data_IF_980506651051
#
_entry.id   IF_980506651051
#
_cell.length_a   1.000
_cell.length_b   1.000
_cell.length_c   1.000
_cell.angle_alpha   90.00
_cell.angle_beta   90.00
_cell.angle_gamma   90.00
#
_symmetry.space_group_name_H-M   'P 1'
#
loop_
_entity.id
_entity.type
_entity.pdbx_description
1 polymer ?
#
# COMPACT_ATOMS: atom_id res chain seq x y z
N UNK A 1 -10.72 36.23 -5.00
CA UNK A 1 -10.78 34.91 -4.23
C UNK A 1 -9.45 34.80 -2.97
N UNK A 2 -9.94 34.03 -1.81
CA UNK A 2 -9.05 34.83 -0.78
C UNK A 2 -7.89 33.84 -1.27
N UNK A 3 -6.72 34.68 -0.87
CA UNK A 3 -5.28 34.16 -0.54
C UNK A 3 -5.12 33.42 0.59
N UNK A 4 -4.88 32.32 0.30
CA UNK A 4 -4.68 30.69 1.19
C UNK A 4 -3.65 31.24 1.95
N UNK A 5 -2.82 32.14 3.00
CA UNK A 5 -1.85 32.17 3.85
C UNK A 5 -1.66 30.90 4.53
N UNK A 6 -1.38 30.17 3.80
CA UNK A 6 -0.87 28.93 4.91
C UNK A 6 0.82 29.30 6.24
N UNK A 7 0.55 29.44 6.98
CA UNK A 7 0.97 29.54 8.08
C UNK A 7 1.95 28.04 8.15
N UNK A 8 3.02 28.48 8.89
CA UNK A 8 4.10 27.26 8.69
C UNK A 8 3.45 26.43 9.67
N UNK A 9 2.84 26.57 10.43
CA UNK A 9 2.24 25.40 11.41
C UNK A 9 0.49 25.11 11.10
N UNK A 10 -0.04 25.45 10.32
CA UNK A 10 -1.36 24.65 9.79
C UNK A 10 -1.34 23.33 9.69
N UNK A 11 -1.60 22.71 10.26
CA UNK A 11 -1.54 20.76 10.60
C UNK A 11 -1.88 20.04 9.22
N UNK A 12 -1.53 19.53 8.65
CA UNK A 12 -1.57 18.00 8.13
C UNK A 12 -0.40 17.88 8.26
N UNK A 13 0.07 16.93 9.16
CA UNK A 13 1.36 16.41 9.68
C UNK A 13 1.22 14.79 10.80
N UNK A 14 -0.30 14.51 10.27
CA UNK A 14 -0.48 13.08 11.29
C UNK A 14 0.48 12.35 10.85
N UNK A 15 0.12 11.78 9.33
CA UNK A 15 1.28 10.97 8.81
C UNK A 15 2.52 11.20 9.34
N UNK A 16 3.32 12.03 8.98
CA UNK A 16 4.79 12.77 9.55
C UNK A 16 4.77 11.91 11.00
N UNK A 17 4.10 13.07 12.09
CA UNK A 17 4.05 12.60 13.51
C UNK A 17 4.02 11.48 13.63
N UNK A 18 3.08 10.17 13.05
CA UNK A 18 2.98 9.09 13.15
C UNK A 18 4.44 8.47 12.96
N UNK A 19 4.96 8.55 11.78
CA UNK A 19 6.09 8.16 11.48
C UNK A 19 7.22 8.14 12.54
N UNK A 20 7.45 9.92 12.51
CA UNK A 20 8.49 10.19 13.85
C UNK A 20 8.11 9.55 15.04
N UNK A 21 6.87 9.02 15.19
CA UNK A 21 6.53 8.66 16.51
C UNK A 21 7.18 7.09 17.00
N UNK A 22 6.92 6.46 15.74
CA UNK A 22 7.36 5.09 15.68
C UNK A 22 8.70 5.04 15.48
N UNK A 23 9.40 5.67 14.70
CA UNK A 23 10.57 5.71 14.60
C UNK A 23 11.92 5.95 16.50
N UNK A 24 10.89 7.09 16.72
CA UNK A 24 11.65 7.57 17.89
C UNK A 24 11.55 6.65 19.22
N UNK A 25 9.96 5.56 18.99
CA UNK A 25 10.01 4.98 19.99
C UNK A 25 10.84 3.40 19.79
N UNK A 26 11.12 2.91 18.31
CA UNK A 26 11.92 1.82 18.04
C UNK A 26 13.13 2.03 18.99
N UNK A 27 13.88 2.85 17.98
CA UNK A 27 15.27 3.08 18.07
C UNK A 27 15.36 3.70 19.53
N UNK A 28 14.61 4.45 20.03
CA UNK A 28 14.41 4.45 21.94
C UNK A 28 14.66 3.32 22.80
N UNK A 29 13.84 2.65 21.80
CA UNK A 29 13.95 0.96 22.81
C UNK A 29 15.08 0.39 22.95
N UNK A 30 15.73 0.34 21.42
CA UNK A 30 16.98 -0.32 21.33
C UNK A 30 18.50 0.48 22.37
N UNK A 31 17.66 2.08 22.39
CA UNK A 31 18.78 2.61 23.58
C UNK A 31 18.79 2.13 24.66
N UNK A 32 17.76 2.14 24.96
CA UNK A 32 17.52 1.88 26.75
C UNK A 32 18.20 0.55 26.99
N UNK A 33 17.79 -0.09 26.48
CA UNK A 33 18.62 -1.97 26.32
C UNK A 33 19.67 -2.01 26.21
N UNK A 34 20.65 -1.11 25.20
CA UNK A 34 21.77 -0.76 25.12
C UNK A 34 22.42 -0.17 26.53
N UNK A 35 21.88 0.78 27.22
CA UNK A 35 22.40 1.51 28.52
C UNK A 35 22.78 2.43 28.10
N UNK A 36 22.86 3.04 26.67
CA UNK A 36 23.06 4.15 25.88
C UNK A 36 22.91 4.35 24.94
N UNK A 37 23.24 6.33 24.39
CA UNK A 37 22.62 6.92 23.36
C UNK A 37 23.14 6.13 22.20
N UNK A 38 23.39 5.05 22.31
CA UNK A 38 23.94 4.50 20.89
C UNK A 38 23.24 2.79 20.91
N UNK A 39 23.25 2.29 20.16
CA UNK A 39 22.59 0.90 20.11
C UNK A 39 23.71 -0.17 19.03
N UNK A 40 24.15 -1.22 20.16
CA UNK A 40 25.22 -2.22 19.24
C UNK A 40 24.58 -3.00 17.88
N UNK A 41 25.51 -2.79 17.03
CA UNK A 41 24.99 -3.62 15.71
C UNK A 41 24.10 -5.06 15.88
N UNK A 42 24.89 -6.07 16.97
CA UNK A 42 23.85 -7.20 17.25
C UNK A 42 22.49 -6.53 17.72
N UNK A 43 22.26 -5.85 18.18
CA UNK A 43 21.01 -5.58 18.87
C UNK A 43 20.13 -5.43 17.33
N UNK A 44 21.07 -4.15 17.01
CA UNK A 44 19.96 -3.68 15.74
C UNK A 44 19.76 -4.77 14.55
N UNK A 45 20.51 -5.68 14.26
CA UNK A 45 20.41 -6.85 13.48
C UNK A 45 19.49 -7.49 13.94
N UNK A 46 19.19 -7.70 15.30
CA UNK A 46 17.89 -8.88 15.75
C UNK A 46 16.57 -8.29 16.04
N UNK A 47 16.96 -6.34 15.79
CA UNK A 47 15.37 -5.78 15.35
C UNK A 47 15.10 -5.33 14.52
N UNK A 48 15.80 -5.50 13.49
CA UNK A 48 15.20 -6.05 12.06
C UNK A 48 16.22 -4.71 11.34
N UNK A 49 17.57 -4.67 11.43
CA UNK A 49 18.42 -4.03 10.46
C UNK A 49 18.54 -4.81 8.93
N UNK A 50 18.88 -4.42 8.30
CA UNK A 50 18.81 -5.08 6.65
C UNK A 50 20.13 -5.24 6.43
N UNK A 51 20.05 -6.29 5.81
CA UNK A 51 21.54 -7.46 5.38
C UNK A 51 21.48 -7.54 4.40
N UNK A 52 22.80 -8.06 3.52
CA UNK A 52 22.68 -8.77 2.10
C UNK A 52 22.07 -9.79 1.90
N UNK A 53 21.81 -10.58 3.13
CA UNK A 53 21.42 -11.90 2.55
C UNK A 53 19.57 -11.86 3.28
N UNK A 54 18.85 -10.64 3.80
CA UNK A 54 17.18 -10.96 3.74
C UNK A 54 16.92 -11.44 3.23
N UNK A 55 16.53 -10.33 1.75
CA UNK A 55 15.43 -11.25 0.66
C UNK A 55 15.98 -12.50 0.38
N UNK A 56 16.63 -13.06 0.44
CA UNK A 56 16.89 -14.84 -0.08
C UNK A 56 16.37 -15.70 1.10
N UNK A 57 16.54 -14.91 2.63
CA UNK A 57 15.95 -15.92 3.43
C UNK A 57 14.66 -15.76 3.86
N UNK A 58 13.44 -14.47 2.79
CA UNK A 58 12.55 -14.68 2.93
C UNK A 58 12.27 -13.40 4.60
N UNK A 59 13.30 -13.08 4.80
CA UNK A 59 13.24 -12.10 6.05
C UNK A 59 12.56 -10.07 5.63
N UNK A 60 11.43 -10.38 4.61
CA UNK A 60 10.77 -9.48 3.73
C UNK A 60 10.17 -8.40 4.85
N UNK A 61 10.43 -8.59 5.96
CA UNK A 61 10.34 -7.69 7.19
C UNK A 61 11.17 -6.52 7.43
N UNK A 62 12.03 -6.67 7.13
CA UNK A 62 13.40 -6.21 7.10
C UNK A 62 13.66 -4.61 6.09
N UNK A 63 12.93 -5.11 5.29
CA UNK A 63 12.86 -3.57 4.11
C UNK A 63 12.18 -2.49 4.75
N UNK A 64 11.41 -2.68 5.81
CA UNK A 64 10.23 -1.79 6.28
C UNK A 64 11.22 -1.44 7.71
N UNK A 65 11.42 -2.44 8.64
CA UNK A 65 11.96 -2.37 9.87
C UNK A 65 13.23 -1.59 10.01
N UNK A 66 14.00 -2.29 9.17
CA UNK A 66 15.18 -1.44 9.59
C UNK A 66 15.43 0.52 9.27
N UNK A 67 14.40 1.11 8.62
CA UNK A 67 14.08 2.13 8.55
C UNK A 67 13.57 3.08 9.83
N UNK A 68 13.29 2.49 11.14
CA UNK A 68 12.68 2.76 12.29
C UNK A 68 13.82 2.90 12.98
N UNK A 69 14.99 2.42 12.99
CA UNK A 69 16.36 1.91 13.79
C UNK A 69 17.22 2.73 13.90
N UNK A 70 17.76 2.95 14.40
CA UNK A 70 19.33 4.50 14.24
C UNK A 70 20.31 3.57 15.04
N UNK A 71 21.75 4.05 14.51
CA UNK A 71 23.20 3.32 15.30
C UNK A 71 23.11 4.35 16.79
N UNK A 72 22.64 5.51 16.34
CA UNK A 72 22.70 6.50 17.72
C UNK A 72 21.66 7.63 17.80
N UNK A 73 22.12 8.35 19.01
CA UNK A 73 20.52 9.63 18.79
C UNK A 73 21.11 10.79 18.03
N UNK A 74 22.51 11.21 17.56
CA UNK A 74 22.86 11.96 16.35
C UNK A 74 21.99 11.51 15.41
N UNK A 75 22.43 10.27 14.68
CA UNK A 75 21.71 9.84 13.61
C UNK A 75 20.26 9.84 13.39
N UNK A 76 19.27 9.67 14.76
CA UNK A 76 18.02 9.33 14.70
C UNK A 76 17.77 11.00 14.80
N UNK A 77 18.15 11.72 15.45
CA UNK A 77 17.91 13.65 15.67
C UNK A 77 17.93 13.99 14.15
N UNK A 78 19.05 13.97 13.55
CA UNK A 78 19.24 14.36 11.65
C UNK A 78 18.27 13.75 11.12
N UNK A 79 17.47 12.38 11.31
CA UNK A 79 16.96 12.14 9.95
C UNK A 79 15.38 12.76 10.57
N UNK A 80 15.30 12.95 11.91
CA UNK A 80 13.79 13.59 12.69
C UNK A 80 13.95 14.93 11.57
N UNK A 81 14.74 15.70 12.20
CA UNK A 81 15.48 16.78 11.30
C UNK A 81 14.76 16.65 9.84
N UNK A 82 15.79 16.41 9.12
CA UNK A 82 15.58 16.03 7.85
C UNK A 82 13.86 15.81 7.31
N UNK A 83 13.13 14.45 8.21
CA UNK A 83 11.65 13.98 7.93
C UNK A 83 10.66 15.94 7.83
N UNK A 84 10.55 16.51 8.61
CA UNK A 84 10.27 17.78 9.26
C UNK A 84 10.40 18.46 8.14
N UNK A 85 11.56 18.85 7.87
CA UNK A 85 11.92 19.93 6.86
C UNK A 85 11.37 19.67 5.24
N UNK A 86 11.18 18.24 4.89
CA UNK A 86 10.80 17.82 3.85
C UNK A 86 9.39 17.06 3.79
N UNK A 87 9.58 16.23 4.66
CA UNK A 87 8.12 15.23 4.55
C UNK A 87 6.77 16.26 4.87
N UNK A 88 7.14 17.50 6.08
CA UNK A 88 5.74 18.25 5.94
C UNK A 88 5.69 19.02 4.76
N UNK A 89 6.44 19.18 4.05
CA UNK A 89 5.79 19.96 2.73
C UNK A 89 5.93 19.51 1.97
N UNK A 90 5.90 18.24 2.07
CA UNK A 90 5.19 16.93 1.15
C UNK A 90 3.64 16.57 1.18
N UNK A 91 3.54 16.04 2.49
CA UNK A 91 2.38 15.57 3.24
C UNK A 91 1.16 16.97 3.02
N UNK A 92 1.71 17.99 3.18
CA UNK A 92 0.75 18.99 2.98
C UNK A 92 0.06 19.23 1.28
N UNK A 93 1.31 18.94 0.56
CA UNK A 93 0.90 18.81 -0.91
C UNK A 93 0.57 17.20 -1.21
N UNK A 94 0.45 16.65 -1.09
CA UNK A 94 0.02 14.99 -1.73
C UNK A 94 -1.55 14.61 -0.38
N UNK A 95 -1.13 15.18 0.43
CA UNK A 95 -1.99 14.26 1.78
C UNK A 95 -1.49 13.50 2.06
N UNK A 96 -1.43 12.78 3.86
CA UNK A 96 -1.37 11.99 4.80
C UNK A 96 -1.51 10.68 3.78
N UNK A 97 -2.15 10.36 3.10
CA UNK A 97 -1.85 8.72 2.52
C UNK A 97 -0.81 8.78 2.00
N UNK A 98 -0.70 9.43 0.55
CA UNK A 98 -0.11 9.24 -0.77
C UNK A 98 1.34 9.65 -0.50
N UNK A 99 1.50 10.69 1.14
CA UNK A 99 2.76 10.77 1.72
C UNK A 99 3.31 9.64 2.50
N UNK A 100 2.63 8.77 3.38
CA UNK A 100 3.15 7.17 3.62
C UNK A 100 3.82 6.13 2.65
N UNK A 101 2.38 6.45 1.54
CA UNK A 101 2.82 5.58 0.55
C UNK A 101 4.32 5.40 -0.37
N UNK A 102 4.63 6.59 -0.25
CA UNK A 102 5.83 7.65 -0.95
C UNK A 102 7.03 7.21 -0.24
N UNK A 103 6.88 7.56 1.42
CA UNK A 103 8.12 6.94 2.05
C UNK A 103 8.10 5.60 1.79
N UNK A 104 7.01 4.61 2.37
CA UNK A 104 7.51 3.28 2.64
C UNK A 104 7.90 2.56 1.00
N UNK A 105 7.36 3.34 0.12
CA UNK A 105 8.22 2.56 -1.15
C UNK A 105 9.15 3.26 -1.32
N UNK A 106 9.89 4.22 -0.85
CA UNK A 106 11.22 5.09 -0.89
C UNK A 106 12.31 4.19 0.25
N UNK A 107 11.40 3.64 1.41
CA UNK A 107 12.36 3.10 2.19
C UNK A 107 12.40 1.37 1.41
N UNK A 108 11.76 1.14 0.98
CA UNK A 108 11.06 -0.86 0.26
C UNK A 108 12.64 -0.41 -0.67
N UNK A 109 12.37 0.17 -1.78
CA UNK A 109 12.96 0.10 -2.77
C UNK A 109 14.86 0.94 -2.45
N UNK A 110 14.86 1.68 -1.93
CA UNK A 110 16.26 1.86 -1.29
C UNK A 110 16.89 0.82 -0.65
N UNK A 111 16.13 0.41 0.34
CA UNK A 111 16.55 -0.97 0.93
C UNK A 111 16.71 -1.98 -0.34
N UNK A 112 16.29 -2.38 -1.53
CA UNK A 112 16.55 -3.36 -2.44
C UNK A 112 17.38 -2.87 -3.14
N UNK A 113 17.75 -1.44 -3.64
CA UNK A 113 18.78 -1.22 -4.51
C UNK A 113 20.13 -1.17 -3.64
N UNK A 114 20.20 -0.70 -2.26
CA UNK A 114 21.32 -0.78 -1.65
C UNK A 114 21.46 -1.86 -1.62
N UNK A 115 21.02 -2.86 -1.52
CA UNK A 115 21.05 -4.81 -1.42
C UNK A 115 21.87 -5.11 -2.64
N UNK A 116 21.78 -4.63 -3.67
CA UNK A 116 22.17 -5.73 -5.32
C UNK A 116 23.26 -4.48 -5.48
N UNK A 117 23.23 -3.12 -4.71
CA UNK A 117 24.66 -2.68 -5.62
C UNK A 117 25.92 -2.99 -4.27
N UNK A 118 25.93 -3.15 -2.78
CA UNK A 118 26.76 -3.84 -1.98
C UNK A 118 27.22 -4.91 -2.31
N UNK A 119 28.49 -4.95 -2.24
CA UNK A 119 29.14 -6.61 -2.52
C UNK A 119 29.66 -7.19 -1.33
N UNK A 120 30.01 -6.20 -0.49
CA UNK A 120 30.31 -6.36 1.20
C UNK A 120 29.64 -6.93 2.35
N UNK A 121 29.61 -8.01 3.10
CA UNK A 121 28.23 -7.94 4.23
C UNK A 121 28.01 -6.52 5.00
N UNK A 122 26.83 -6.20 5.05
CA UNK A 122 26.61 -4.55 5.59
C UNK A 122 25.27 -4.71 6.08
N UNK A 123 25.08 -3.88 7.45
CA UNK A 123 24.06 -3.61 8.07
C UNK A 123 23.46 -2.29 7.84
N UNK A 124 22.44 -2.61 6.96
CA UNK A 124 21.48 -0.59 7.52
C UNK A 124 20.56 -0.79 7.94
N UNK A 125 20.28 0.50 8.80
CA UNK A 125 19.53 1.12 9.48
C UNK A 125 19.15 2.55 9.45
N UNK A 126 17.93 2.96 9.43
CA UNK A 126 17.78 4.57 9.58
C UNK A 126 16.72 4.71 8.56
N UNK A 127 16.25 6.01 8.63
CA UNK A 127 14.89 6.42 8.20
C UNK A 127 15.32 7.21 6.85
N UNK A 128 16.78 7.67 6.19
CA UNK A 128 17.51 8.00 5.43
C UNK A 128 16.95 8.14 4.11
N UNK A 129 17.07 6.71 3.28
CA UNK A 129 16.43 6.21 2.38
C UNK A 129 15.03 6.70 1.97
N UNK A 130 13.93 6.58 2.90
CA UNK A 130 12.98 7.17 2.44
C UNK A 130 12.98 8.80 2.52
N UNK A 131 13.63 9.59 3.92
CA UNK A 131 13.62 11.06 3.50
C UNK A 131 14.42 11.18 2.59
N UNK A 132 15.50 10.74 1.49
CA UNK A 132 16.22 10.85 0.17
C UNK A 132 14.82 10.94 -0.84
N UNK A 133 13.91 9.54 -0.61
CA UNK A 133 12.38 9.46 -1.25
C UNK A 133 12.13 10.84 -1.48
N UNK A 134 11.56 11.32 0.05
CA UNK A 134 10.86 12.68 -0.18
C UNK A 134 11.03 13.52 -0.74
N UNK A 135 12.21 14.06 -1.17
CA UNK A 135 13.22 14.66 -1.65
C UNK A 135 12.89 14.81 -3.20
N UNK A 136 13.14 13.06 -3.73
CA UNK A 136 12.89 13.17 -4.92
C UNK A 136 11.55 13.02 -5.26
N UNK A 137 10.68 13.13 -4.52
CA UNK A 137 9.10 13.36 -4.84
C UNK A 137 8.70 15.07 -4.76
N UNK A 138 9.35 15.54 -3.78
CA UNK A 138 9.49 16.95 -3.87
C UNK A 138 9.99 17.62 -5.07
N UNK A 139 11.00 16.73 -5.65
CA UNK A 139 11.28 17.18 -7.11
C UNK A 139 10.57 16.79 -8.16
N UNK A 140 9.81 15.80 -7.81
CA UNK A 140 8.69 15.28 -9.13
C UNK A 140 7.82 16.48 -9.19
N UNK A 141 7.22 16.83 -7.89
CA UNK A 141 6.26 17.99 -7.98
C UNK A 141 6.49 19.21 -8.21
N UNK A 142 8.03 19.66 -8.51
CA UNK A 142 8.58 20.66 -8.72
C UNK A 142 8.73 20.59 -10.51
N UNK A 143 8.92 19.73 -10.94
CA UNK A 143 9.16 19.25 -12.04
C UNK A 143 8.19 19.70 -12.75
N UNK A 144 6.87 18.63 -12.24
CA UNK A 144 5.31 18.88 -12.63
C UNK A 144 4.36 20.18 -12.75
N UNK A 145 5.46 21.30 -12.21
CA UNK A 145 5.11 22.45 -11.96
C UNK A 145 3.89 22.64 -10.71
N UNK A 146 3.78 21.38 -10.10
CA UNK A 146 2.64 21.44 -8.88
C UNK A 146 3.73 22.05 -7.57
N UNK A 147 4.94 22.49 -7.44
CA UNK A 147 5.26 23.04 -6.54
C UNK A 147 6.03 24.40 -6.61
N UNK A 148 6.26 25.59 -6.21
CA UNK A 148 6.68 26.50 -6.28
C UNK A 148 7.76 27.35 -5.36
N UNK A 149 8.91 26.38 -5.58
CA UNK A 149 9.91 26.95 -4.74
C UNK A 149 11.30 26.62 -5.85
N UNK A 150 11.86 27.71 -5.48
CA UNK A 150 13.25 28.14 -5.99
C UNK A 150 13.98 26.76 -6.43
N UNK A 151 14.62 26.76 -7.61
CA UNK A 151 15.76 25.52 -7.66
C UNK A 151 17.03 25.84 -6.67
N UNK A 152 17.31 26.96 -6.24
CA UNK A 152 18.50 26.93 -5.22
C UNK A 152 17.99 25.75 -4.29
N UNK A 153 16.81 25.71 -3.76
CA UNK A 153 16.08 24.94 -2.96
C UNK A 153 16.69 23.30 -3.10
N UNK A 154 16.56 22.67 -4.28
CA UNK A 154 16.93 21.34 -4.54
C UNK A 154 18.60 21.85 -4.95
N UNK A 155 19.24 22.27 -5.53
CA UNK A 155 20.91 22.40 -5.61
C UNK A 155 21.23 22.14 -4.41
N UNK A 156 20.96 23.28 -3.23
CA UNK A 156 21.26 22.59 -2.04
C UNK A 156 21.00 21.32 -1.72
N UNK A 157 20.05 21.00 -1.31
CA UNK A 157 19.03 19.82 -0.46
C UNK A 157 19.93 18.13 -1.08
N UNK A 158 19.65 18.39 -2.11
CA UNK A 158 19.94 17.09 -3.26
C UNK A 158 22.14 17.35 -2.99
N UNK A 159 22.75 18.21 -3.18
CA UNK A 159 23.92 18.55 -3.21
C UNK A 159 24.64 17.87 -1.51
N UNK A 160 23.60 18.49 -0.56
CA UNK A 160 23.45 18.17 0.75
C UNK A 160 23.91 16.47 1.14
N UNK A 161 22.87 15.90 0.41
CA UNK A 161 22.28 14.66 0.60
C UNK A 161 23.39 13.44 -0.64
N UNK A 162 23.84 14.07 -1.45
CA UNK A 162 25.05 13.33 -1.91
C UNK A 162 26.62 13.26 -1.62
N UNK A 163 26.37 14.72 -0.61
CA UNK A 163 27.91 14.84 0.19
C UNK A 163 27.76 14.17 1.01
N UNK A 164 26.70 14.08 1.64
CA UNK A 164 26.83 13.13 2.92
C UNK A 164 26.58 11.91 2.88
N UNK A 165 25.88 11.31 2.12
CA UNK A 165 25.84 10.12 1.46
C UNK A 165 27.21 9.32 0.85
N UNK A 166 28.05 10.63 -0.17
CA UNK A 166 29.53 9.79 -0.36
C UNK A 166 30.74 10.02 0.48
N UNK A 167 30.46 11.42 2.09
CA UNK A 167 31.21 12.04 2.08
C UNK A 167 31.56 10.95 3.44
N UNK A 168 30.85 10.16 3.71
CA UNK A 168 30.75 9.07 4.91
C UNK A 168 30.58 7.76 4.52
N UNK A 169 31.64 6.93 4.92
CA UNK A 169 31.37 5.29 4.72
C UNK A 169 30.55 4.76 5.71
N UNK A 170 30.11 5.07 6.57
CA UNK A 170 29.13 4.51 7.53
C UNK A 170 27.50 4.79 6.66
N UNK A 171 27.37 5.43 5.66
CA UNK A 171 26.05 5.99 5.19
C UNK A 171 26.30 5.32 3.51
N UNK A 172 24.85 4.72 3.63
CA UNK A 172 24.60 3.68 2.64
C UNK A 172 23.98 4.67 1.18
N UNK A 173 24.90 4.97 1.18
CA UNK A 173 24.91 6.12 -0.96
C UNK A 173 23.67 5.10 -1.78
N UNK A 174 23.46 3.86 -1.68
CA UNK A 174 23.04 2.58 -2.51
C UNK A 174 21.73 2.91 -2.14
N UNK A 175 21.43 3.43 -0.20
CA UNK A 175 19.90 3.55 -0.34
C UNK A 175 19.20 4.79 -0.61
N UNK A 176 20.47 5.67 -0.14
CA UNK A 176 20.21 7.05 -0.59
C UNK A 176 19.51 7.34 -2.13
N UNK A 177 20.54 6.52 -3.14
CA UNK A 177 20.01 6.97 -4.55
C UNK A 177 18.73 6.11 -4.60
N UNK A 178 18.39 4.99 -4.10
CA UNK A 178 17.31 4.18 -4.32
C UNK A 178 16.34 4.57 -3.99
N UNK A 179 16.21 5.31 -2.74
CA UNK A 179 15.25 6.14 -2.38
C UNK A 179 14.32 7.39 -2.63
N UNK A 180 15.58 8.11 -3.16
CA UNK A 180 15.50 9.45 -4.42
C UNK A 180 14.64 8.74 -5.37
N UNK A 181 15.15 8.18 -6.03
CA UNK A 181 14.43 7.44 -7.50
C UNK A 181 13.33 7.14 -7.13
N UNK A 182 13.08 6.05 -5.99
CA UNK A 182 11.33 5.65 -6.03
C UNK A 182 10.77 6.59 -5.64
N UNK A 183 11.06 7.27 -4.72
CA UNK A 183 9.95 8.37 -4.20
C UNK A 183 9.82 9.68 -5.07
N UNK A 184 10.79 9.91 -6.40
CA UNK A 184 10.28 10.50 -7.39
C UNK A 184 9.44 10.11 -8.34
N UNK A 185 9.74 8.60 -8.79
CA UNK A 185 8.53 7.63 -9.87
C UNK A 185 7.71 7.38 -8.83
N UNK A 186 7.48 7.06 -7.71
CA UNK A 186 6.00 6.48 -6.92
C UNK A 186 4.97 8.20 -6.89
N UNK A 187 6.06 9.34 -6.79
CA UNK A 187 4.58 10.38 -6.86
C UNK A 187 4.19 10.54 -8.40
N UNK A 188 5.44 10.28 -9.33
CA UNK A 188 4.98 10.55 -10.64
C UNK A 188 3.77 9.61 -11.40
N UNK A 189 4.01 8.08 -10.38
CA UNK A 189 3.27 7.60 -10.69
C UNK A 189 1.96 7.23 -10.27
N UNK A 190 1.56 8.39 -8.99
CA UNK A 190 0.24 8.65 -8.13
C UNK A 190 0.01 9.69 -8.97
N UNK A 191 0.55 10.46 -9.39
CA UNK A 191 0.31 11.93 -10.41
C UNK A 191 -0.51 11.41 -11.41
N UNK A 192 -0.01 10.63 -12.23
CA UNK A 192 -0.66 10.06 -13.27
C UNK A 192 -1.72 8.95 -12.93
N UNK A 193 -1.97 7.89 -11.75
CA UNK A 193 -3.02 7.16 -11.57
C UNK A 193 -4.19 8.67 -11.21
N UNK A 194 -3.82 9.56 -10.27
CA UNK A 194 -4.80 10.67 -9.80
C UNK A 194 -5.40 11.35 -10.89
N UNK A 195 -4.46 11.63 -12.47
CA UNK A 195 -5.15 12.20 -13.71
C UNK A 195 -5.84 10.88 -14.51
N UNK A 196 -5.55 9.89 -14.50
CA UNK A 196 -5.78 8.97 -15.30
C UNK A 196 -7.11 8.25 -14.55
N UNK A 197 -7.28 8.93 -12.94
CA UNK A 197 -8.42 8.27 -12.32
C UNK A 197 -9.84 8.95 -12.56
N UNK A 198 -10.21 10.10 -12.82
CA UNK A 198 -11.43 11.04 -13.44
C UNK A 198 -11.15 10.26 -14.99
N UNK A 199 -10.60 9.04 -15.74
CA UNK A 199 -10.80 9.04 -17.13
C UNK A 199 -10.69 7.13 -17.14
N UNK A 200 -9.83 6.61 -16.55
CA UNK A 200 -9.76 5.32 -16.28
C UNK A 200 -10.69 4.80 -14.87
N UNK A 201 -10.04 5.15 -14.08
CA UNK A 201 -11.18 4.87 -12.99
C UNK A 201 -12.28 5.69 -12.43
N UNK A 202 -12.89 5.89 -13.61
CA UNK A 202 -14.52 6.90 -13.06
C UNK A 202 -15.58 6.02 -12.32
N UNK A 203 -14.66 5.40 -11.15
CA UNK A 203 -15.83 4.76 -10.26
C UNK A 203 -16.49 5.62 -9.28
N UNK A 204 -17.38 6.03 -10.08
CA UNK A 204 -18.77 6.49 -9.38
C UNK A 204 -19.87 5.60 -9.25
N UNK A 205 -18.86 4.38 -7.97
CA UNK A 205 -19.58 3.06 -7.61
C UNK A 205 -20.18 3.41 -6.13
N UNK A 206 -21.04 3.11 -6.21
CA UNK A 206 -21.24 2.99 -4.49
C UNK A 206 -20.30 2.33 -3.64
N UNK A 207 -20.17 3.28 -2.63
CA UNK A 207 -18.96 2.67 -1.71
C UNK A 207 -19.22 0.91 -1.79
N UNK A 208 -20.59 0.56 -1.03
CA UNK A 208 -20.37 -1.14 -1.42
C UNK A 208 -19.70 -1.97 -2.34
N UNK A 209 -20.04 -0.76 -3.69
CA UNK A 209 -19.07 -1.99 -4.81
C UNK A 209 -18.20 -2.03 -4.78
N UNK A 210 -17.40 -0.67 -4.31
CA UNK A 210 -16.08 -0.80 -4.06
C UNK A 210 -15.39 -1.42 -2.95
N UNK A 211 -15.58 -1.14 -2.02
CA UNK A 211 -15.50 -2.33 -0.89
C UNK A 211 -15.28 -3.70 -1.27
N UNK A 212 -16.38 -4.38 -1.56
CA UNK A 212 -16.64 -5.90 -2.42
C UNK A 212 -15.46 -6.08 -3.53
N UNK A 213 -15.64 -4.99 -4.22
CA UNK A 213 -14.36 -5.35 -5.51
C UNK A 213 -12.51 -5.32 -4.89
N UNK A 214 -12.90 -4.82 -4.16
CA UNK A 214 -11.46 -4.46 -3.30
C UNK A 214 -11.31 -6.13 -2.61
N UNK A 215 -12.59 -6.35 -1.16
CA UNK A 215 -12.09 -7.46 -0.98
C UNK A 215 -11.94 -8.97 -2.01
N UNK A 216 -12.44 -8.52 -2.82
CA UNK A 216 -12.24 -10.02 -3.70
C UNK A 216 -10.88 -9.73 -5.34
N UNK A 217 -10.42 -8.68 -5.22
CA UNK A 217 -9.07 -8.14 -5.49
C UNK A 217 -8.02 -8.62 -4.72
N UNK A 218 -7.96 -8.68 -3.30
CA UNK A 218 -7.17 -9.40 -2.20
C UNK A 218 -7.70 -10.62 -2.04
N UNK A 219 -8.54 -10.86 -2.13
CA UNK A 219 -8.44 -12.71 -2.06
C UNK A 219 -8.17 -13.21 -2.87
N UNK A 220 -8.11 -13.12 -4.51
CA UNK A 220 -7.19 -13.36 -5.76
C UNK A 220 -5.90 -13.37 -6.11
N UNK A 221 -5.61 -12.02 -5.03
CA UNK A 221 -4.02 -11.62 -4.92
C UNK A 221 -3.95 -12.66 -4.13
N UNK A 222 -3.91 -12.77 -3.16
CA UNK A 222 -4.28 -13.99 -1.86
C UNK A 222 -3.90 -15.19 -2.44
N UNK A 223 -4.98 -15.95 -3.27
CA UNK A 223 -4.61 -17.00 -3.68
C UNK A 223 -3.69 -17.20 -4.73
N UNK A 224 -3.79 -16.43 -5.98
CA UNK A 224 -2.44 -16.38 -6.78
C UNK A 224 -1.21 -16.01 -6.10
N UNK A 225 -0.56 -15.72 -5.22
CA UNK A 225 0.03 -15.81 -4.27
C UNK A 225 0.32 -17.13 -3.63
N UNK A 226 -0.72 -17.95 -3.03
CA UNK A 226 -0.53 -19.17 -2.20
C UNK A 226 -0.60 -20.48 -3.09
N UNK A 227 -0.97 -20.49 -3.99
CA UNK A 227 -0.24 -21.57 -4.93
C UNK A 227 -0.01 -22.59 -6.40
N UNK A 228 0.23 -20.83 -7.27
CA UNK A 228 0.49 -21.35 -8.88
C UNK A 228 1.16 -20.97 -9.58
N UNK A 229 1.60 -19.55 -9.30
CA UNK A 229 2.03 -18.47 -10.07
C UNK A 229 3.82 -19.43 -10.31
N UNK A 230 4.17 -19.98 -9.48
CA UNK A 230 5.29 -19.85 -9.41
C UNK A 230 5.49 -21.66 -10.52
N UNK A 231 4.69 -22.48 -10.20
CA UNK A 231 4.23 -23.27 -10.94
C UNK A 231 4.15 -23.04 -12.64
N UNK A 232 3.90 -22.16 -12.94
CA UNK A 232 3.65 -21.96 -14.49
C UNK A 232 4.90 -21.20 -15.14
N UNK A 233 6.11 -21.18 -14.54
CA UNK A 233 7.00 -20.51 -15.00
C UNK A 233 7.01 -19.00 -15.32
N UNK A 234 5.82 -18.63 -15.06
CA UNK A 234 5.54 -16.62 -14.85
C UNK A 234 6.59 -15.97 -13.64
N UNK A 235 7.49 -15.47 -14.26
CA UNK A 235 8.23 -14.47 -13.39
C UNK A 235 6.99 -13.68 -12.24
N UNK A 236 7.37 -13.52 -11.39
CA UNK A 236 6.54 -12.49 -10.39
C UNK A 236 6.09 -11.57 -10.53
N UNK A 237 6.76 -10.50 -11.59
CA UNK A 237 6.48 -9.72 -12.19
C UNK A 237 4.91 -9.64 -13.23
N UNK A 238 5.57 -10.81 -14.10
CA UNK A 238 4.64 -11.27 -15.06
C UNK A 238 3.33 -11.58 -14.44
N UNK A 239 2.93 -12.27 -13.62
CA UNK A 239 1.87 -12.21 -12.69
C UNK A 239 1.34 -10.96 -11.98
N UNK A 240 2.22 -10.37 -11.63
CA UNK A 240 1.49 -8.64 -11.21
C UNK A 240 1.03 -8.07 -11.75
N UNK A 241 1.76 -7.98 -13.09
CA UNK A 241 0.97 -7.24 -14.47
C UNK A 241 -0.37 -8.09 -14.76
N UNK A 242 -0.69 -9.50 -14.88
CA UNK A 242 -1.47 -9.63 -15.53
C UNK A 242 -2.98 -9.34 -14.49
N UNK A 243 -2.63 -9.65 -12.98
CA UNK A 243 -3.10 -9.52 -11.89
C UNK A 243 -4.04 -8.47 -12.19
N UNK A 244 -3.00 -6.88 -11.82
CA UNK A 244 -3.47 -5.33 -12.52
C UNK A 244 -4.33 -5.31 -13.56
N UNK A 245 -3.95 -5.90 -14.80
CA UNK A 245 -5.07 -5.97 -15.90
C UNK A 245 -6.24 -6.21 -15.94
N UNK A 246 -6.44 -7.59 -15.05
CA UNK A 246 -7.46 -8.36 -15.13
C UNK A 246 -8.18 -7.43 -14.09
N UNK A 247 -7.75 -6.76 -13.40
CA UNK A 247 -8.57 -5.76 -11.78
C UNK A 247 -9.31 -4.82 -12.89
N UNK A 248 -8.37 -4.06 -13.58
CA UNK A 248 -8.60 -2.53 -14.38
C UNK A 248 -9.69 -3.03 -15.59
N UNK A 249 -10.07 -4.34 -16.34
CA UNK A 249 -11.02 -4.75 -17.40
C UNK A 249 -12.10 -5.21 -16.22
N UNK A 250 -11.79 -6.16 -15.18
CA UNK A 250 -13.38 -6.01 -14.09
C UNK A 250 -13.85 -4.23 -13.85
N UNK A 251 -12.73 -3.52 -13.11
CA UNK A 251 -13.32 -2.30 -13.26
C UNK A 251 -13.99 -1.30 -13.76
N UNK A 252 -13.57 -1.78 -15.73
CA UNK A 252 -14.26 -1.23 -16.49
C UNK A 252 -15.88 -1.65 -17.44
N UNK A 253 -15.61 -3.18 -17.08
CA UNK A 253 -16.62 -4.47 -17.18
C UNK A 253 -17.60 -3.40 -16.24
N UNK A 254 -17.68 -3.59 -14.93
CA UNK A 254 -18.84 -2.84 -13.75
C UNK A 254 -19.03 -1.14 -14.03
N UNK A 255 -18.27 -0.77 -14.97
CA UNK A 255 -18.62 0.88 -14.90
C UNK A 255 -19.85 1.00 -16.47
N UNK A 256 -19.32 -0.04 -17.45
CA UNK A 256 -20.08 -0.18 -18.66
C UNK A 256 -21.77 -0.88 -17.76
N UNK A 257 -21.46 -1.55 -17.06
CA UNK A 257 -22.66 -2.20 -16.59
C UNK A 257 -23.57 -1.61 -15.61
N UNK A 258 -23.27 -0.74 -15.02
CA UNK A 258 -23.34 0.69 -14.14
C UNK A 258 -23.93 1.66 -14.41
N UNK A 259 -23.70 1.79 -15.98
CA UNK A 259 -24.21 2.45 -17.35
C UNK A 259 -25.23 2.30 -17.99
N UNK A 260 -25.93 1.15 -17.86
CA UNK A 260 -26.88 0.23 -18.30
C UNK A 260 -28.11 0.51 -17.56
N UNK A 261 -29.69 0.55 -18.30
CA UNK A 261 -30.90 0.68 -17.32
C UNK A 261 -30.80 -0.57 -16.22
N UNK A 262 -30.96 -1.01 -15.01
CA UNK A 262 -30.61 -1.48 -13.90
C UNK A 262 -29.44 -1.83 -13.50
N UNK A 263 -28.68 -1.18 -14.36
CA UNK A 263 -26.84 -2.04 -13.90
C UNK A 263 -26.01 -1.82 -12.98
N UNK A 264 -27.01 -1.02 -11.65
CA UNK A 264 -26.60 -1.31 -10.59
C UNK A 264 -27.41 -2.46 -9.83
N UNK A 265 -28.55 -2.69 -9.85
CA UNK A 265 -28.98 -4.03 -9.30
C UNK A 265 -28.62 -5.42 -10.00
N UNK A 266 -28.38 -5.06 -11.11
CA UNK A 266 -26.97 -6.81 -12.15
C UNK A 266 -25.85 -7.00 -11.14
N UNK A 267 -25.22 -5.68 -11.17
CA UNK A 267 -23.66 -5.48 -10.11
C UNK A 267 -23.77 -6.30 -8.75
N UNK A 268 -24.69 -5.39 -8.61
CA UNK A 268 -24.97 -6.16 -6.68
C UNK A 268 -25.60 -7.52 -7.04
N UNK A 269 -26.32 -7.95 -7.18
CA UNK A 269 -26.73 -9.56 -7.56
C UNK A 269 -25.44 -10.22 -8.14
N UNK A 270 -24.75 -9.76 -9.16
CA UNK A 270 -22.81 -10.40 -9.76
C UNK A 270 -22.31 -10.60 -8.66
N UNK A 271 -21.67 -9.72 -7.65
CA UNK A 271 -21.54 -9.63 -6.97
C UNK A 271 -21.59 -10.47 -5.34
N UNK A 272 -22.67 -10.86 -5.15
CA UNK A 272 -23.46 -11.67 -3.98
C UNK A 272 -23.09 -13.14 -4.97
N UNK A 273 -23.34 -13.19 -5.96
CA UNK A 273 -23.03 -14.78 -6.48
C UNK A 273 -21.26 -14.85 -6.36
N UNK A 274 -20.46 -13.79 -7.12
CA UNK A 274 -19.05 -14.06 -6.99
C UNK A 274 -18.12 -14.14 -5.67
N UNK A 275 -19.22 -13.29 -4.74
CA UNK A 275 -19.16 -13.63 -3.25
C UNK A 275 -19.16 -15.49 -2.86
N UNK A 276 -20.34 -15.72 -3.09
CA UNK A 276 -20.53 -17.31 -2.69
C UNK A 276 -19.34 -18.25 -3.65
N UNK A 277 -19.57 -17.57 -4.98
CA UNK A 277 -18.28 -18.85 -6.07
C UNK A 277 -16.96 -18.93 -4.78
N UNK A 278 -16.38 -17.00 -4.41
CA UNK A 278 -14.81 -17.69 -3.35
C UNK A 278 -15.45 -18.16 -2.55
N UNK A 279 -16.11 -18.19 -1.80
CA UNK A 279 -16.57 -19.22 -0.10
C UNK A 279 -16.35 -20.63 -0.65
N UNK A 280 -16.89 -20.76 -1.89
CA UNK A 280 -17.17 -22.19 -2.03
C UNK A 280 -15.89 -22.99 -3.07
N UNK A 281 -15.00 -21.86 -3.48
CA UNK A 281 -13.69 -22.38 -4.01
C UNK A 281 -12.73 -22.18 -2.65
N UNK A 282 -12.93 -21.69 -2.14
CA UNK A 282 -11.90 -21.63 -0.73
C UNK A 282 -12.27 -22.61 0.43
N UNK A 283 -13.71 -22.98 0.35
CA UNK A 283 -13.83 -24.45 1.32
C UNK A 283 -13.63 -25.73 0.44
N UNK A 284 -13.56 -25.60 -0.89
CA UNK A 284 -13.29 -26.98 -1.50
C UNK A 284 -11.33 -26.65 -1.44
N UNK A 285 -11.04 -25.69 -1.34
CA UNK A 285 -9.26 -25.56 -1.26
C UNK A 285 -9.12 -26.65 0.02
N UNK A 286 -9.65 -25.92 1.08
CA UNK A 286 -9.62 -26.38 2.17
C UNK A 286 -9.64 -27.40 2.88
N UNK A 287 -11.15 -28.01 1.52
CA UNK A 287 -11.12 -29.38 2.23
C UNK A 287 -10.42 -30.55 2.03
N UNK A 288 -9.70 -30.33 0.69
CA UNK A 288 -8.00 -30.68 0.07
C UNK A 288 -6.82 -30.81 0.85
N UNK A 289 -7.28 -30.25 2.38
CA UNK A 289 -6.46 -29.90 3.47
C UNK A 289 -6.85 -31.00 4.90
N UNK A 290 -7.95 -31.37 4.13
CA UNK A 290 -8.62 -32.62 5.06
C UNK A 290 -8.09 -33.49 5.35
N UNK A 291 -6.56 -34.10 6.21
CA UNK A 291 -5.73 -35.35 6.32
C UNK A 291 -6.76 -36.28 7.36
N UNK A 292 -6.77 -37.46 7.18
CA UNK A 292 -7.09 -38.34 8.37
C UNK A 292 -6.16 -38.23 9.20
N UNK A 293 -5.09 -37.69 9.84
CA UNK A 293 -4.12 -37.48 10.78
C UNK A 293 -4.16 -36.31 11.24
N UNK A 294 -4.90 -35.50 11.29
CA UNK A 294 -4.67 -33.94 12.35
C UNK A 294 -4.95 -34.92 13.44
N UNK A 295 -3.83 -34.47 14.90
CA UNK A 295 -3.86 -34.89 15.95
C UNK A 295 -4.69 -33.64 16.77
N UNK A 296 -5.58 -33.88 17.65
CA UNK A 296 -6.43 -33.04 18.52
C UNK A 296 -5.27 -32.48 19.25
N UNK A 297 -4.97 -31.15 18.71
CA UNK A 297 -4.15 -29.94 19.83
C UNK A 297 -5.03 -28.78 19.84
N UNK A 298 -4.54 -28.44 21.27
CA UNK A 298 -5.95 -27.19 21.78
C UNK A 298 -5.76 -25.73 20.92
N UNK A 299 -5.68 -25.89 19.93
CA UNK A 299 -5.77 -24.59 19.49
C UNK A 299 -7.08 -24.08 18.55
N UNK A 300 -7.44 -22.93 18.88
CA UNK A 300 -9.13 -22.63 18.51
C UNK A 300 -9.42 -22.47 17.32
N UNK A 301 -8.42 -22.79 16.35
CA UNK A 301 -8.94 -22.57 14.64
C UNK A 301 -8.80 -24.91 14.29
N UNK A 302 -8.46 -25.69 15.28
CA UNK A 302 -8.82 -27.12 15.32
C UNK A 302 -10.21 -27.22 14.97
N UNK A 303 -10.87 -26.39 16.18
CA UNK A 303 -12.90 -26.80 16.27
C UNK A 303 -13.44 -26.60 15.07
N UNK A 304 -12.95 -25.40 14.58
CA UNK A 304 -13.46 -25.51 12.93
C UNK A 304 -13.37 -26.57 12.00
N UNK A 305 -12.08 -26.86 12.34
CA UNK A 305 -11.96 -27.54 11.00
C UNK A 305 -12.82 -29.17 11.28
N UNK A 306 -12.63 -29.29 12.76
CA UNK A 306 -13.24 -30.45 12.96
C UNK A 306 -15.09 -30.60 12.52
N UNK A 307 -15.44 -29.26 12.84
CA UNK A 307 -16.59 -29.36 12.18
C UNK A 307 -16.75 -29.12 10.57
N UNK A 308 -15.93 -28.88 10.10
CA UNK A 308 -15.88 -28.80 8.45
C UNK A 308 -15.50 -29.92 7.75
N UNK A 309 -14.63 -30.31 8.48
CA UNK A 309 -13.81 -31.92 7.41
C UNK A 309 -14.85 -32.86 7.63
N UNK A 310 -15.88 -33.63 8.02
CA UNK A 310 -16.90 -34.28 7.96
C UNK A 310 -18.15 -34.31 6.46
N UNK A 311 -17.82 -33.09 6.68
CA UNK A 311 -18.63 -32.57 5.34
C UNK A 311 -18.50 -30.80 4.69
N UNK A 312 -17.36 -31.19 4.29
CA UNK A 312 -17.12 -29.92 3.26
C UNK A 312 -17.70 -29.11 2.09
N UNK A 313 -18.47 -29.88 1.33
CA UNK A 313 -18.87 -29.51 0.39
C UNK A 313 -20.28 -28.92 0.66
N UNK A 314 -20.63 -29.64 1.99
CA UNK A 314 -22.09 -29.22 2.31
C UNK A 314 -22.17 -27.87 2.70
N UNK A 315 -21.18 -27.76 4.45
CA UNK A 315 -20.50 -26.50 4.76
C UNK A 315 -20.18 -25.45 4.08
N UNK A 316 -19.29 -25.52 2.98
CA UNK A 316 -19.34 -24.86 1.98
C UNK A 316 -20.20 -24.25 1.47
N UNK A 317 -21.13 -25.39 0.66
CA UNK A 317 -22.22 -24.68 0.03
C UNK A 317 -23.51 -23.75 0.76
N UNK A 318 -23.20 -24.10 2.32
CA UNK A 318 -24.27 -23.20 2.88
C UNK A 318 -23.60 -22.17 3.54
N UNK A 319 -22.29 -22.20 3.40
CA UNK A 319 -21.46 -20.70 3.70
C UNK A 319 -21.89 -19.44 2.52
N UNK A 320 -21.52 -20.38 1.18
CA UNK A 320 -21.81 -19.33 0.10
C UNK A 320 -22.75 -19.18 -0.50
N UNK A 321 -24.74 -20.12 -0.03
CA UNK A 321 -25.64 -19.39 0.00
C UNK A 321 -25.82 -18.25 1.00
N UNK A 322 -25.87 -18.57 2.45
CA UNK A 322 -25.61 -17.42 3.61
C UNK A 322 -24.58 -16.17 3.19
N UNK A 323 -23.70 -16.04 2.83
CA UNK A 323 -22.85 -14.92 2.21
C UNK A 323 -23.42 -13.97 1.26
N UNK A 324 -23.93 -15.12 0.33
CA UNK A 324 -25.06 -14.44 -0.98
C UNK A 324 -26.23 -13.60 -0.16
N UNK A 325 -26.81 -14.61 0.53
CA UNK A 325 -28.13 -13.84 1.18
C UNK A 325 -27.87 -12.50 2.08
N UNK A 326 -26.73 -12.97 3.02
CA UNK A 326 -26.12 -11.41 3.62
C UNK A 326 -25.70 -10.01 2.74
N UNK A 327 -25.07 -10.94 1.84
CA UNK A 327 -24.32 -9.25 0.58
C UNK A 327 -25.77 -8.83 -0.06
N UNK A 328 -26.97 -9.31 -0.68
CA UNK A 328 -28.07 -9.00 -0.91
C UNK A 328 -28.64 -8.15 0.40
N UNK A 329 -28.75 -8.97 1.40
CA UNK A 329 -29.52 -7.98 2.62
C UNK A 329 -29.04 -7.00 2.61
N UNK A 330 -27.77 -6.92 2.83
CA UNK A 330 -26.42 -5.62 3.21
C UNK A 330 -26.83 -4.58 2.09
N UNK A 331 -26.97 -5.06 0.70
CA UNK A 331 -27.09 -4.08 -0.29
C UNK A 331 -27.95 -4.14 -0.68
N UNK A 332 -29.45 -4.13 -0.11
CA UNK A 332 -30.89 -4.82 -0.92
C UNK A 332 -31.37 -2.99 -0.68
N UNK A 333 -30.83 -1.84 -0.19
CA UNK A 333 -31.12 -0.39 -0.39
C UNK A 333 -30.77 -0.05 -1.83
N UNK A 334 -29.55 -0.67 -1.90
CA UNK A 334 -28.89 -0.51 -3.41
C UNK A 334 -29.55 -1.28 -4.59
N UNK A 335 -29.94 -2.27 -4.25
CA UNK A 335 -31.06 -3.13 -5.35
C UNK A 335 -32.19 -2.20 -5.36
N UNK A 336 -32.85 -1.89 -4.42
CA UNK A 336 -33.59 -1.38 -4.75
C UNK A 336 -33.79 0.08 -5.19
N UNK A 337 -33.12 1.13 -5.29
CA UNK A 337 -32.44 2.13 -5.83
C UNK A 337 -31.81 1.86 -7.27
N UNK A 338 -31.42 0.53 -7.67
CA UNK A 338 -30.85 0.21 -8.81
C UNK A 338 -31.87 -0.44 -9.45
N UNK A 339 -33.17 -0.83 -9.22
CA UNK A 339 -34.43 -1.60 -10.32
C UNK A 339 -34.94 -0.18 -10.91
N UNK A 340 -35.44 1.03 -9.99
CA UNK A 340 -35.57 2.01 -10.56
C UNK A 340 -34.77 2.71 -11.59
N UNK A 341 -33.63 2.60 -11.69
CA UNK A 341 -32.55 3.44 -12.13
C UNK A 341 -32.30 3.22 -13.35
N UNK A 342 -32.47 4.22 -14.54
CA UNK A 342 -32.09 4.29 -15.71
C UNK A 342 -31.18 4.19 -16.29
N UNK A 343 -29.95 4.41 -15.13
CA UNK A 343 -28.16 4.16 -15.58
C UNK A 343 -27.72 5.38 -14.94
N UNK A 344 -27.15 4.55 -13.55
CA UNK A 344 -26.53 5.47 -12.27
C UNK A 344 -24.92 6.00 -12.82
N UNK A 345 -24.81 5.61 -14.00
CA UNK A 345 -23.54 6.26 -14.31
C UNK A 345 -24.35 7.71 -15.13
N UNK A 346 -25.42 7.53 -15.78
CA UNK A 346 -25.94 8.30 -17.07
C UNK A 346 -26.51 9.44 -16.68
N UNK A 347 -27.03 9.21 -14.54
CA UNK A 347 -28.07 10.33 -13.97
C UNK A 347 -26.81 11.23 -13.42
N UNK A 348 -26.16 10.54 -12.63
CA UNK A 348 -24.49 11.12 -12.44
C UNK A 348 -24.08 12.24 -13.06
N UNK A 349 -24.11 11.66 -14.83
CA UNK A 349 -23.25 12.37 -15.53
C UNK A 349 -24.75 13.76 -16.07
N UNK A 350 -25.75 13.40 -16.34
CA UNK A 350 -26.45 14.37 -16.03
C UNK A 350 -26.97 15.27 -15.33
N UNK A 351 -26.77 14.95 -13.92
CA UNK A 351 -26.70 15.97 -12.90
C UNK A 351 -25.03 16.50 -12.64
N UNK A 352 -24.29 16.11 -13.25
CA UNK A 352 -23.12 17.29 -13.52
C UNK A 352 -22.81 17.77 -14.65
N UNK A 353 -23.59 17.89 -15.52
CA UNK A 353 -23.43 18.43 -16.67
C UNK A 353 -24.27 19.37 -16.92
N UNK A 354 -25.44 19.47 -15.98
CA UNK A 354 -26.48 20.56 -15.85
C UNK A 354 -25.98 21.25 -14.66
N UNK A 355 -25.24 20.83 -13.92
CA UNK A 355 -24.48 21.53 -12.99
C UNK A 355 -22.95 22.66 -13.79
N UNK A 356 -22.66 22.04 -14.77
CA UNK A 356 -21.50 22.84 -14.97
C UNK A 356 -22.14 23.91 -16.20
N UNK A 357 -23.71 23.30 -16.82
CA UNK A 357 -24.54 24.33 -17.63
C UNK A 357 -25.40 25.24 -17.33
N UNK A 358 -25.57 25.12 -15.73
CA UNK A 358 -26.45 26.29 -14.98
C UNK A 358 -27.88 25.91 -15.45
N UNK A 359 -28.35 24.75 -15.88
CA UNK A 359 -29.25 24.42 -15.72
C UNK A 359 -29.94 23.09 -14.71
#
# INVERSE_FOLDING_TARGET
MPSYRASFFEVPHAALYALMTVTVLASGFCFIQAGSPAAPAELLYRYGGMYSGAIARHEYWRLLAYGFLHVNFVHLTMNMLCLVLWGGHLERRVGPAYFLIIYLCAMVFGAVIGNGIHSTPYLTVGASGATSGVLGALLCLWILGKLDVRFDFFAINIGLNIAFALGNSRIDWGVHLGGFAAGLIACALLDLIEKANPYALRCKFPEAVKVNLTLLACVAAAWAWSGQAIAAGISGWGLAIVVVVACCAVVKVVDLVLSMKKGLAIVVVALAGANAVTILLCGLALASSCSPRWPTGSVPLDNLLVIFCPNPVLISGLAAIGAAAVTLWLCAREISRGIEDVGFVGTSLRAERSRRHGL
#
